data_IF_353857622971
#
_entry.id   IF_353857622971
#
_cell.length_a   1.000
_cell.length_b   1.000
_cell.length_c   1.000
_cell.angle_alpha   90.00
_cell.angle_beta   90.00
_cell.angle_gamma   90.00
#
_symmetry.space_group_name_H-M   'P 1'
#
loop_
_entity.id
_entity.type
_entity.pdbx_description
1 polymer ?
#
# COMPACT_ATOMS: atom_id res chain seq x y z
N UNK A 1 -3.46 9.09 0.65
CA UNK A 1 -3.30 10.92 1.09
C UNK A 1 -2.45 11.16 0.21
N UNK A 2 -2.76 11.81 -0.47
CA UNK A 2 -1.77 12.66 -1.66
C UNK A 2 -0.80 13.23 -0.83
N UNK A 3 0.71 13.63 -1.14
CA UNK A 3 1.56 14.70 -0.91
C UNK A 3 1.33 15.64 -0.32
N UNK A 4 0.65 16.42 -1.53
CA UNK A 4 -0.20 18.01 -1.00
C UNK A 4 -1.04 17.82 0.18
N UNK A 5 -1.96 16.88 0.34
CA UNK A 5 -2.87 16.79 1.38
C UNK A 5 -2.09 16.34 2.83
N UNK A 6 -0.74 15.81 2.83
CA UNK A 6 0.10 15.84 3.53
C UNK A 6 0.44 17.51 4.27
N UNK A 7 1.12 18.02 3.22
CA UNK A 7 1.11 19.06 3.59
C UNK A 7 0.29 20.27 3.94
N UNK A 8 -0.81 20.03 3.26
CA UNK A 8 -1.92 20.86 3.59
C UNK A 8 -2.43 20.62 5.39
N UNK A 9 -2.44 19.51 5.47
CA UNK A 9 -2.88 18.97 7.08
C UNK A 9 -2.14 19.31 8.22
N UNK A 10 -0.66 19.20 7.79
CA UNK A 10 0.36 19.33 8.72
C UNK A 10 0.62 20.99 8.45
N UNK A 11 0.47 21.96 7.73
CA UNK A 11 0.29 23.30 7.95
C UNK A 11 -1.29 23.58 8.73
N UNK A 12 -2.41 23.09 8.61
CA UNK A 12 -3.70 23.44 9.13
C UNK A 12 -3.70 23.03 10.75
N UNK A 13 -2.82 21.63 11.04
CA UNK A 13 -2.16 21.34 12.41
C UNK A 13 -1.04 22.70 13.22
N UNK A 14 -0.41 23.49 12.36
CA UNK A 14 0.61 23.85 12.70
C UNK A 14 -0.16 25.27 12.90
N UNK A 15 -1.07 25.37 12.06
CA UNK A 15 -1.99 27.16 12.21
C UNK A 15 -2.45 27.11 13.21
N UNK A 16 -3.26 25.65 13.83
CA UNK A 16 -4.44 25.72 15.14
C UNK A 16 -3.34 25.52 16.38
N UNK A 17 -2.04 25.54 16.40
CA UNK A 17 -0.99 25.65 17.56
C UNK A 17 -0.76 27.06 17.78
N UNK A 18 -0.93 28.15 17.04
CA UNK A 18 -0.96 29.70 16.93
C UNK A 18 -2.15 30.04 16.78
N UNK A 19 -2.68 31.32 17.62
CA UNK A 19 -3.39 32.11 17.08
C UNK A 19 -3.10 33.39 16.75
N UNK A 20 -1.56 33.54 16.80
CA UNK A 20 -0.49 34.50 16.24
C UNK A 20 -0.03 34.18 14.56
N UNK A 21 -0.69 35.11 13.76
CA UNK A 21 -0.11 34.15 12.36
C UNK A 21 1.68 34.84 12.28
N UNK A 22 2.23 35.57 12.97
CA UNK A 22 3.08 36.08 12.95
C UNK A 22 4.31 35.17 13.15
N UNK A 23 4.19 33.94 13.84
CA UNK A 23 5.20 32.49 14.09
C UNK A 23 4.95 31.88 13.12
N UNK A 24 6.66 31.43 13.34
CA UNK A 24 7.03 31.07 11.58
C UNK A 24 6.53 29.65 11.87
N UNK A 25 5.46 29.14 10.84
CA UNK A 25 5.18 27.49 10.72
C UNK A 25 5.87 26.41 10.53
N UNK A 26 6.72 26.83 9.97
CA UNK A 26 8.10 25.94 9.87
C UNK A 26 8.87 26.00 11.31
N UNK A 27 9.24 26.57 11.94
CA UNK A 27 9.69 26.51 13.80
C UNK A 27 8.57 25.40 14.33
N UNK A 28 6.65 25.46 14.38
CA UNK A 28 6.21 24.91 15.17
C UNK A 28 6.34 23.31 14.31
N UNK A 29 6.54 23.03 13.07
CA UNK A 29 6.68 21.77 12.68
C UNK A 29 7.41 20.88 12.76
N UNK A 30 8.59 21.99 13.12
CA UNK A 30 10.25 21.19 13.59
C UNK A 30 10.75 20.65 12.64
N UNK A 31 11.36 19.55 13.15
CA UNK A 31 11.65 18.17 12.65
C UNK A 31 10.85 17.44 11.92
N UNK A 32 9.62 17.56 12.07
CA UNK A 32 8.30 16.95 10.99
C UNK A 32 8.21 17.45 9.91
N UNK A 33 8.88 19.18 9.81
CA UNK A 33 9.00 19.56 8.56
C UNK A 33 9.50 18.55 7.07
N UNK A 34 10.73 17.90 7.44
CA UNK A 34 11.73 17.24 6.83
C UNK A 34 10.84 15.74 6.48
N UNK A 35 10.07 15.29 6.76
CA UNK A 35 8.77 14.41 7.07
C UNK A 35 8.01 14.55 5.85
N UNK A 36 7.67 15.80 5.26
CA UNK A 36 6.82 16.41 3.99
C UNK A 36 8.18 16.24 3.04
N UNK A 37 7.88 15.39 1.54
CA UNK A 37 8.28 15.38 0.67
C UNK A 37 8.09 16.12 -0.70
N UNK A 38 8.84 17.15 -0.37
CA UNK A 38 8.10 18.22 -1.05
C UNK A 38 8.73 17.94 -2.70
N UNK A 39 10.08 16.85 -2.82
CA UNK A 39 10.35 16.37 -4.12
C UNK A 39 9.80 15.64 -5.03
N UNK A 40 8.71 15.00 -4.35
CA UNK A 40 7.72 14.65 -5.19
C UNK A 40 6.34 14.80 -5.47
N UNK A 41 6.08 15.85 -5.42
CA UNK A 41 5.14 16.82 -5.25
C UNK A 41 5.04 17.10 -7.16
N UNK A 42 3.70 17.21 -8.07
CA UNK A 42 4.28 17.92 -9.34
C UNK A 42 4.19 19.20 -9.44
N UNK A 43 5.12 19.84 -10.57
CA UNK A 43 5.75 21.08 -10.98
C UNK A 43 4.21 21.98 -10.29
N UNK A 44 3.75 21.31 -10.79
CA UNK A 44 2.06 22.62 -10.70
C UNK A 44 1.68 22.94 -8.89
N UNK A 45 1.76 21.59 -8.55
CA UNK A 45 1.33 21.92 -6.83
C UNK A 45 2.57 22.54 -6.13
N UNK A 46 3.81 22.14 -6.28
CA UNK A 46 4.67 22.44 -6.01
C UNK A 46 4.86 24.20 -5.87
N UNK A 47 4.57 24.91 -7.31
CA UNK A 47 4.83 26.11 -7.82
C UNK A 47 3.88 27.02 -7.01
N UNK A 48 2.13 26.37 -6.99
CA UNK A 48 0.86 26.80 -6.68
C UNK A 48 0.64 26.77 -5.10
N UNK A 49 1.28 25.80 -4.63
CA UNK A 49 0.44 25.30 -3.26
C UNK A 49 1.57 25.77 -2.20
N UNK A 50 2.56 25.55 -2.56
CA UNK A 50 3.95 25.42 -1.67
C UNK A 50 5.01 26.70 -1.72
N UNK A 51 5.46 27.24 -3.23
CA UNK A 51 6.55 28.12 -3.02
C UNK A 51 5.58 30.04 -2.24
N UNK A 52 4.43 30.10 -2.52
CA UNK A 52 3.79 30.76 -2.21
C UNK A 52 3.53 31.01 -0.44
N UNK A 53 3.34 30.18 -0.10
CA UNK A 53 3.75 29.65 1.74
C UNK A 53 5.42 30.58 2.08
N UNK A 54 6.29 30.45 1.54
CA UNK A 54 7.88 31.13 1.78
C UNK A 54 8.39 30.28 3.07
N UNK A 55 7.65 29.19 3.39
CA UNK A 55 8.00 28.29 4.18
C UNK A 55 9.59 27.61 3.81
N UNK A 56 10.17 27.25 2.80
CA UNK A 56 11.08 27.28 2.20
C UNK A 56 12.50 27.90 2.21
N UNK A 57 13.39 27.58 2.07
CA UNK A 57 14.71 28.40 2.14
C UNK A 57 14.69 28.39 -0.06
N UNK A 58 15.49 29.92 -0.40
CA UNK A 58 15.82 29.42 -2.03
C UNK A 58 16.83 28.82 -2.28
N UNK A 59 17.55 27.79 -1.45
CA UNK A 59 18.39 26.96 -1.99
C UNK A 59 17.61 25.75 -1.88
N UNK A 60 16.54 25.59 -0.71
CA UNK A 60 16.01 24.36 -0.80
C UNK A 60 15.03 24.68 -1.93
N UNK A 61 14.35 25.25 -2.59
CA UNK A 61 13.28 25.35 -3.74
C UNK A 61 14.40 25.39 -4.78
N UNK A 62 15.61 26.02 -4.93
CA UNK A 62 15.97 25.65 -6.24
C UNK A 62 16.07 24.25 -6.15
N UNK A 63 16.87 23.40 -5.46
CA UNK A 63 17.35 22.02 -5.06
C UNK A 63 16.10 21.06 -5.73
N UNK A 64 14.56 21.51 -4.78
CA UNK A 64 13.17 20.38 -5.33
C UNK A 64 13.56 20.68 -6.55
N UNK A 65 13.25 21.60 -7.38
CA UNK A 65 12.39 22.40 -8.39
C UNK A 65 13.90 21.73 -9.42
N UNK A 66 14.93 21.05 -9.72
CA UNK A 66 16.02 20.52 -10.15
C UNK A 66 15.53 19.07 -10.26
N UNK A 67 15.09 18.52 -9.01
CA UNK A 67 14.35 17.36 -8.88
C UNK A 67 13.64 17.10 -9.71
N UNK A 68 12.19 17.49 -9.60
CA UNK A 68 11.11 17.78 -9.83
C UNK A 68 11.07 17.63 -11.61
N UNK A 69 12.15 19.18 -11.75
CA UNK A 69 12.26 18.96 -13.38
C UNK A 69 13.45 18.09 -13.93
N UNK A 70 13.76 17.14 -13.52
CA UNK A 70 14.58 16.30 -13.71
C UNK A 70 16.07 16.25 -14.17
N UNK A 71 16.41 17.29 -13.64
CA UNK A 71 17.38 17.87 -13.72
C UNK A 71 18.70 17.10 -13.28
N UNK A 72 18.03 17.23 -11.81
CA UNK A 72 18.74 16.31 -11.02
C UNK A 72 18.58 14.91 -10.19
N UNK A 73 19.12 13.58 -10.35
CA UNK A 73 18.52 12.48 -9.39
C UNK A 73 18.26 12.32 -8.40
N UNK A 74 18.82 13.42 -7.22
CA UNK A 74 18.98 13.66 -5.67
C UNK A 74 18.65 14.99 -5.69
N UNK A 75 18.26 14.98 -3.94
CA UNK A 75 17.55 16.36 -3.50
C UNK A 75 19.09 16.30 -2.30
N UNK A 76 19.45 17.77 -2.21
CA UNK A 76 20.30 17.77 -1.44
C UNK A 76 20.29 18.17 -0.27
N UNK A 77 18.77 19.18 0.04
CA UNK A 77 18.03 19.22 0.71
C UNK A 77 17.59 18.00 1.78
N UNK A 78 17.64 18.07 3.14
CA UNK A 78 16.68 17.32 3.98
C UNK A 78 15.55 16.25 3.86
N UNK A 79 14.79 16.85 2.69
CA UNK A 79 13.68 16.00 2.03
C UNK A 79 13.72 14.88 1.27
N UNK A 80 13.16 13.63 2.14
CA UNK A 80 13.04 12.80 1.51
C UNK A 80 12.81 12.43 0.18
N UNK A 81 13.03 11.64 -0.86
CA UNK A 81 12.79 11.33 -2.36
C UNK A 81 12.35 10.33 -2.27
N UNK A 82 11.94 9.02 -1.40
CA UNK A 82 11.26 7.70 -1.55
C UNK A 82 10.10 8.09 -1.42
N UNK A 83 9.73 7.47 -1.77
CA UNK A 83 7.88 6.51 -2.14
C UNK A 83 7.69 6.31 -0.54
N UNK A 84 6.38 6.47 -0.33
CA UNK A 84 6.10 5.72 0.88
C UNK A 84 4.94 4.30 0.13
N UNK A 85 5.79 3.06 0.63
CA UNK A 85 4.75 2.21 0.88
C UNK A 85 3.55 2.68 0.90
N UNK A 86 2.64 1.77 0.29
CA UNK A 86 0.70 2.29 0.44
C UNK A 86 0.07 1.02 -0.07
N UNK A 87 -0.36 0.73 0.65
CA UNK A 87 -1.49 -0.50 0.96
C UNK A 87 -2.68 -0.23 -0.72
N UNK A 88 -3.11 -0.67 -0.85
CA UNK A 88 -4.42 -0.83 -1.73
C UNK A 88 -4.91 -1.99 -1.47
N UNK A 89 -5.88 -1.47 -0.13
CA UNK A 89 -7.05 -2.11 0.31
C UNK A 89 -8.22 -2.37 -0.78
N UNK A 90 -8.61 -3.52 -0.93
CA UNK A 90 -9.90 -4.00 -1.88
C UNK A 90 -11.26 -4.23 -1.44
N UNK A 91 -11.48 -4.82 0.41
CA UNK A 91 -12.82 -4.76 0.47
C UNK A 91 -13.50 -3.82 1.38
N UNK A 92 -14.29 -3.76 1.56
CA UNK A 92 -15.43 -2.88 1.88
C UNK A 92 -15.39 -3.34 3.59
N UNK A 93 -15.44 -4.63 4.07
CA UNK A 93 -15.58 -4.99 4.97
C UNK A 93 -15.42 -6.43 5.40
N UNK A 94 -15.33 -6.83 6.31
CA UNK A 94 -14.82 -8.35 6.89
C UNK A 94 -15.56 -8.74 7.99
N UNK A 95 -15.72 -10.17 8.05
CA UNK A 95 -15.91 -11.20 8.53
C UNK A 95 -15.12 -12.06 9.31
N UNK A 96 -15.79 -12.93 10.82
CA UNK A 96 -15.38 -14.17 10.98
C UNK A 96 -15.66 -15.95 10.39
N UNK A 97 -14.77 -16.57 9.65
CA UNK A 97 -14.70 -17.43 8.59
C UNK A 97 -14.27 -18.39 9.23
N UNK A 98 -14.53 -19.95 9.07
CA UNK A 98 -13.61 -20.51 9.41
C UNK A 98 -13.15 -21.48 8.28
N UNK A 99 -11.81 -20.83 8.76
CA UNK A 99 -10.35 -21.64 7.12
C UNK A 99 -10.98 -23.26 6.84
N UNK A 100 -11.36 -23.23 5.66
CA UNK A 100 -11.46 -24.74 5.34
C UNK A 100 -10.59 -24.93 3.74
N UNK A 101 -10.13 -24.36 3.34
CA UNK A 101 -9.12 -24.40 2.19
C UNK A 101 -7.66 -24.18 1.94
N UNK A 102 -7.37 -25.21 1.82
CA UNK A 102 -5.99 -24.68 1.25
C UNK A 102 -5.04 -24.01 1.02
N UNK A 103 -5.56 -23.32 -0.08
CA UNK A 103 -5.10 -22.35 -0.73
C UNK A 103 -6.42 -21.38 -1.03
N UNK A 104 -5.84 -19.99 -1.41
CA UNK A 104 -6.72 -18.39 -1.35
C UNK A 104 -6.07 -17.79 -2.69
N UNK A 105 -6.45 -17.31 -3.21
CA UNK A 105 -5.83 -16.52 -4.45
C UNK A 105 -6.32 -15.53 -5.12
N UNK A 106 -6.09 -14.62 -5.39
CA UNK A 106 -6.38 -12.83 -6.17
C UNK A 106 -5.36 -12.86 -7.68
N UNK A 107 -6.03 -12.22 -8.30
CA UNK A 107 -5.46 -11.88 -9.56
C UNK A 107 -5.83 -10.55 -9.64
N UNK A 108 -4.90 -9.55 -10.06
CA UNK A 108 -4.82 -7.85 -10.43
C UNK A 108 -4.08 -7.60 -11.77
N UNK A 109 -4.13 -6.56 -12.25
CA UNK A 109 -3.60 -5.77 -13.26
C UNK A 109 -3.52 -4.72 -12.29
N UNK A 110 -2.72 -3.90 -13.15
CA UNK A 110 -2.32 -2.53 -13.08
C UNK A 110 -2.15 -1.60 -14.45
N UNK A 111 -2.86 -0.37 -14.60
CA UNK A 111 -2.84 0.23 -15.52
C UNK A 111 -1.46 1.31 -15.84
N UNK A 112 -0.84 1.30 -14.46
CA UNK A 112 0.45 1.86 -14.55
C UNK A 112 2.04 1.01 -13.92
N UNK A 113 3.06 1.30 -13.84
CA UNK A 113 3.98 0.43 -13.72
C UNK A 113 4.19 0.83 -11.84
N UNK A 114 3.93 -0.30 -11.13
CA UNK A 114 4.14 -0.43 -9.88
C UNK A 114 5.44 -1.33 -9.35
N UNK A 115 5.57 -0.65 -8.17
CA UNK A 115 6.77 -1.90 -7.35
C UNK A 115 5.50 -2.55 -5.90
N UNK A 116 5.76 -3.78 -6.08
CA UNK A 116 5.44 -4.51 -4.54
C UNK A 116 6.26 -4.22 -4.03
N UNK A 117 5.95 -4.53 -2.29
CA UNK A 117 6.85 -4.85 -1.29
C UNK A 117 6.62 -5.57 -1.06
N UNK A 118 5.24 -6.19 -0.89
CA UNK A 118 4.49 -7.08 0.14
C UNK A 118 2.73 -7.23 -0.03
N UNK A 119 2.14 -8.16 0.67
CA UNK A 119 1.12 -8.48 0.94
C UNK A 119 0.39 -7.98 1.85
N UNK A 120 -0.99 -7.50 2.25
CA UNK A 120 -1.51 -7.44 3.43
C UNK A 120 -2.55 -9.45 3.83
N UNK A 121 -2.52 -9.28 4.72
CA UNK A 121 -2.81 -10.91 5.52
C UNK A 121 -3.31 -10.21 6.44
N UNK A 122 -5.02 -10.46 6.29
CA UNK A 122 -5.46 -10.83 7.74
C UNK A 122 -5.49 -11.30 8.83
N UNK A 123 -4.89 -11.09 10.24
CA UNK A 123 -4.63 -12.42 11.03
C UNK A 123 -5.85 -12.77 11.63
N UNK A 124 -5.19 -13.69 12.08
CA UNK A 124 -6.37 -14.66 13.16
C UNK A 124 -7.06 -13.95 14.14
N UNK A 125 -8.68 -14.94 14.10
CA UNK A 125 -9.63 -13.77 14.48
C UNK A 125 -10.09 -14.34 16.00
N UNK A 126 -9.04 -15.00 16.93
CA UNK A 126 -9.41 -15.30 18.24
C UNK A 126 -7.78 -15.57 18.91
N UNK A 127 -8.31 -15.33 20.20
CA UNK A 127 -6.89 -15.30 21.12
C UNK A 127 -6.02 -16.75 21.20
N UNK A 128 -4.87 -16.51 21.46
CA UNK A 128 -3.75 -17.97 21.51
C UNK A 128 -4.11 -18.42 19.54
N UNK A 129 -4.65 -18.25 18.54
CA UNK A 129 -4.50 -18.75 17.40
C UNK A 129 -3.41 -17.92 16.64
N UNK A 130 -2.98 -18.78 15.65
CA UNK A 130 -1.95 -18.42 14.40
C UNK A 130 -2.23 -19.39 13.19
N UNK A 131 -1.91 -18.12 12.83
CA UNK A 131 -1.84 -18.60 10.86
C UNK A 131 -0.01 -18.63 10.16
N UNK A 132 -0.03 -19.80 9.91
CA UNK A 132 1.23 -20.25 9.69
C UNK A 132 1.04 -20.19 7.69
N UNK A 133 1.56 -19.96 6.82
CA UNK A 133 1.71 -20.62 5.21
C UNK A 133 3.02 -19.72 4.52
N UNK A 134 2.36 -19.87 3.64
CA UNK A 134 3.71 -19.36 2.68
C UNK A 134 2.76 -18.33 1.42
N UNK A 135 2.97 -17.25 0.87
CA UNK A 135 2.56 -16.14 -0.09
C UNK A 135 3.43 -16.02 -1.55
N UNK A 136 2.96 -16.30 -2.58
CA UNK A 136 3.46 -16.03 -3.73
C UNK A 136 3.16 -15.24 -4.54
N UNK A 137 3.74 -14.36 -5.14
CA UNK A 137 3.59 -13.90 -6.14
C UNK A 137 4.13 -14.42 -7.78
N UNK A 138 2.81 -14.44 -8.92
CA UNK A 138 3.19 -15.19 -9.76
C UNK A 138 2.76 -14.06 -10.86
N UNK A 139 3.36 -14.27 -11.99
CA UNK A 139 3.68 -13.31 -13.34
C UNK A 139 2.35 -15.00 -14.02
N UNK A 140 0.93 -14.11 -14.60
CA UNK A 140 0.43 -14.76 -15.95
C UNK A 140 0.49 -14.62 -17.15
N UNK A 141 1.37 -15.97 -17.89
CA UNK A 141 1.83 -15.57 -19.38
C UNK A 141 0.37 -16.60 -19.92
N UNK A 142 -0.31 -16.35 -20.86
CA UNK A 142 -0.92 -16.63 -21.63
C UNK A 142 0.25 -18.29 -22.34
N UNK A 143 1.22 -17.53 -22.55
CA UNK A 143 2.00 -18.73 -23.33
C UNK A 143 3.10 -19.51 -22.71
N UNK A 144 3.45 -18.86 -21.30
CA UNK A 144 4.30 -20.17 -20.12
C UNK A 144 3.46 -20.52 -19.55
N UNK A 145 3.92 -21.06 -18.89
CA UNK A 145 3.20 -21.75 -17.38
C UNK A 145 4.19 -20.74 -16.46
N UNK A 146 2.76 -20.57 -15.39
CA UNK A 146 2.67 -19.27 -14.17
C UNK A 146 4.49 -19.57 -13.71
N UNK A 147 5.00 -18.03 -13.83
CA UNK A 147 6.19 -17.92 -13.70
C UNK A 147 6.15 -17.28 -12.38
N UNK A 148 6.84 -18.12 -10.85
CA UNK A 148 6.72 -17.39 -9.68
C UNK A 148 7.79 -16.21 -10.12
N UNK A 149 7.51 -15.11 -9.26
CA UNK A 149 8.72 -14.01 -9.38
C UNK A 149 8.80 -13.70 -7.90
N UNK A 150 8.08 -14.31 -7.08
CA UNK A 150 8.53 -13.73 -5.03
C UNK A 150 7.42 -15.15 -4.37
N UNK A 151 8.45 -15.54 -3.28
CA UNK A 151 7.43 -16.08 -2.44
C UNK A 151 8.25 -16.01 -0.91
N UNK A 152 7.35 -16.05 0.21
CA UNK A 152 7.94 -15.40 1.53
C UNK A 152 6.68 -16.38 1.89
N UNK A 153 7.39 -17.04 3.13
CA UNK A 153 6.71 -17.73 4.63
C UNK A 153 5.96 -16.92 5.39
N UNK A 154 4.56 -16.89 6.20
CA UNK A 154 4.63 -15.96 7.26
C UNK A 154 3.79 -16.70 8.59
N UNK A 155 4.42 -15.84 9.50
CA UNK A 155 4.05 -16.19 10.45
C UNK A 155 3.13 -15.75 11.35
N UNK A 156 1.97 -15.58 11.97
CA UNK A 156 1.16 -14.38 11.81
C UNK A 156 0.20 -14.84 13.37
N UNK A 157 0.73 -14.22 14.54
CA UNK A 157 -0.45 -14.58 15.62
C UNK A 157 -1.51 -13.50 15.68
N UNK A 158 -2.75 -13.95 16.61
CA UNK A 158 -3.76 -13.27 16.95
C UNK A 158 -3.31 -12.25 17.86
N UNK A 159 -3.97 -10.59 17.31
CA UNK A 159 -3.17 -9.54 18.10
C UNK A 159 -4.95 -8.68 18.02
N UNK A 160 -4.53 -7.85 19.60
CA UNK A 160 -5.85 -7.33 19.69
C UNK A 160 -6.15 -5.86 18.89
N UNK A 161 -5.04 -5.22 18.53
CA UNK A 161 -4.65 -3.75 18.30
C UNK A 161 -4.65 -3.81 16.01
N UNK A 162 -3.97 -4.91 16.08
CA UNK A 162 -3.78 -4.67 14.45
C UNK A 162 -4.87 -6.31 13.79
N UNK A 163 -5.71 -5.66 12.86
CA UNK A 163 -6.46 -7.18 12.70
C UNK A 163 -6.04 -7.62 11.13
N UNK A 164 -4.90 -6.73 10.67
CA UNK A 164 -3.97 -7.33 9.67
C UNK A 164 -2.42 -7.04 9.51
N UNK A 165 -1.46 -7.92 9.01
CA UNK A 165 -0.30 -7.81 9.04
C UNK A 165 0.63 -7.90 7.86
N UNK A 166 1.11 -6.49 7.48
CA UNK A 166 2.06 -6.96 6.28
C UNK A 166 3.11 -8.01 5.86
N UNK A 167 2.91 -8.70 5.05
CA UNK A 167 3.89 -9.58 4.94
C UNK A 167 4.88 -9.45 3.45
N UNK A 168 6.29 -8.74 4.23
CA UNK A 168 6.91 -7.91 3.18
C UNK A 168 7.74 -8.79 2.11
N UNK A 169 8.25 -8.84 1.24
CA UNK A 169 9.04 -9.65 0.46
C UNK A 169 10.44 -9.03 0.68
N UNK A 170 11.11 -9.64 0.01
CA UNK A 170 13.02 -9.66 0.62
C UNK A 170 13.60 -8.51 -0.46
N UNK A 171 12.93 -8.77 -1.53
CA UNK A 171 13.25 -7.38 -2.50
C UNK A 171 11.68 -7.05 -3.24
N UNK A 172 11.42 -5.79 -3.35
CA UNK A 172 10.39 -5.10 -4.52
C UNK A 172 9.94 -5.92 -5.60
N UNK A 173 9.14 -6.31 -6.17
CA UNK A 173 8.86 -6.91 -7.64
C UNK A 173 8.15 -5.59 -8.52
N UNK A 174 8.83 -5.76 -9.57
CA UNK A 174 8.13 -4.81 -10.48
C UNK A 174 6.86 -5.73 -11.77
N UNK A 175 6.27 -4.62 -11.23
CA UNK A 175 4.65 -5.27 -11.89
C UNK A 175 4.47 -3.73 -13.36
N UNK A 176 4.54 -4.93 -14.40
CA UNK A 176 4.20 -4.47 -15.68
C UNK A 176 2.48 -4.16 -15.62
N UNK A 177 2.47 -2.85 -16.86
CA UNK A 177 1.23 -2.38 -17.11
C UNK A 177 0.57 -3.45 -17.73
N UNK A 178 -0.65 -3.52 -17.35
CA UNK A 178 -1.61 -4.24 -18.49
C UNK A 178 -1.62 -6.11 -18.47
N UNK A 179 -0.79 -6.09 -17.57
CA UNK A 179 -0.21 -7.82 -16.95
C UNK A 179 -1.28 -8.70 -16.17
N UNK A 180 -1.55 -9.40 -15.80
CA UNK A 180 -2.21 -10.25 -14.94
C UNK A 180 -1.37 -10.77 -14.20
N UNK A 181 -1.44 -10.50 -12.64
CA UNK A 181 -0.09 -11.16 -11.54
C UNK A 181 -1.60 -12.13 -10.98
N UNK A 182 -0.84 -13.16 -10.21
CA UNK A 182 -1.50 -13.84 -8.96
C UNK A 182 -0.51 -13.65 -7.61
N UNK A 183 -1.77 -13.27 -6.59
CA UNK A 183 -0.86 -13.07 -5.08
C UNK A 183 -1.73 -14.50 -5.21
N UNK A 184 -0.98 -15.71 -4.17
CA UNK A 184 -1.65 -16.58 -3.83
C UNK A 184 -0.94 -16.86 -2.35
N UNK A 185 -1.97 -17.49 -1.24
CA UNK A 185 -1.43 -18.08 -0.22
C UNK A 185 -2.07 -19.82 -0.05
N UNK A 186 -0.91 -20.11 0.44
CA UNK A 186 -1.03 -21.76 0.87
C UNK A 186 -0.90 -21.92 2.20
N UNK A 187 -1.38 -22.02 2.94
CA UNK A 187 -1.85 -22.60 4.34
C UNK A 187 -1.44 -23.56 4.86
N UNK A 188 -0.32 -23.88 5.55
CA UNK A 188 -0.39 -24.62 6.53
C UNK A 188 -0.98 -26.02 7.30
N UNK A 189 -1.36 -26.96 7.35
CA UNK A 189 -2.06 -27.68 7.74
C UNK A 189 -2.58 -27.43 9.67
N UNK A 190 -1.68 -26.51 10.33
CA UNK A 190 -2.32 -26.18 11.67
C UNK A 190 -2.76 -25.18 11.53
N UNK A 191 -3.07 -24.28 10.31
CA UNK A 191 -4.05 -23.25 9.58
C UNK A 191 -5.57 -23.99 9.39
N UNK A 192 -5.50 -25.41 9.37
CA UNK A 192 -6.77 -25.51 9.11
C UNK A 192 -8.02 -25.47 10.45
N UNK A 193 -9.24 -24.93 9.77
CA UNK A 193 -10.35 -24.75 10.66
C UNK A 193 -10.33 -24.12 12.19
N UNK A 194 -9.44 -22.94 11.64
CA UNK A 194 -8.69 -21.59 12.54
C UNK A 194 -9.74 -20.77 12.30
N UNK A 195 -10.57 -19.94 12.87
CA UNK A 195 -11.08 -18.52 12.77
C UNK A 195 -10.41 -17.26 12.54
N UNK A 196 -10.79 -17.08 11.03
CA UNK A 196 -9.91 -16.00 10.53
C UNK A 196 -10.86 -15.19 10.29
N UNK A 197 -10.40 -13.87 9.86
CA UNK A 197 -10.86 -12.70 9.36
C UNK A 197 -10.78 -13.03 7.60
N UNK A 198 -12.17 -12.75 7.08
CA UNK A 198 -12.24 -12.81 5.41
C UNK A 198 -12.66 -11.39 4.97
N UNK A 199 -12.45 -10.95 3.76
CA UNK A 199 -12.96 -9.77 3.31
C UNK A 199 -14.25 -10.22 2.83
N UNK A 200 -15.33 -8.93 2.88
CA UNK A 200 -16.24 -9.36 1.93
C UNK A 200 -16.56 -7.70 0.95
N UNK A 201 -17.32 -8.56 0.03
CA UNK A 201 -17.57 -6.56 -1.23
C UNK A 201 -16.07 -6.66 -1.55
N UNK A 202 -15.82 -7.00 -2.77
CA UNK A 202 -14.59 -6.92 -3.21
C UNK A 202 -15.07 -5.44 -3.88
N UNK A 203 -14.48 -4.50 -3.86
CA UNK A 203 -13.47 -3.63 -5.17
C UNK A 203 -12.84 -3.97 -6.33
N UNK A 204 -13.55 -4.84 -7.36
CA UNK A 204 -12.89 -5.18 -8.40
C UNK A 204 -12.15 -3.97 -9.23
N UNK A 205 -12.41 -2.99 -9.21
CA UNK A 205 -11.28 -1.51 -9.60
C UNK A 205 -11.42 -0.04 -8.57
N UNK A 206 -10.34 -0.44 -7.94
CA UNK A 206 -9.45 0.76 -6.97
C UNK A 206 -8.03 1.52 -7.49
N UNK A 207 -9.04 2.93 -7.83
CA UNK A 207 -7.40 4.09 -8.04
C UNK A 207 -7.40 4.42 -6.63
N UNK A 208 -5.67 4.49 -6.84
CA UNK A 208 -4.69 4.73 -5.70
C UNK A 208 -3.65 5.42 -6.30
N UNK A 209 -3.16 6.32 -5.76
CA UNK A 209 -2.45 7.82 -6.23
C UNK A 209 -2.23 7.54 -7.27
N UNK A 210 -3.30 7.60 -8.89
CA UNK A 210 -3.92 7.63 -10.06
C UNK A 210 -3.20 6.67 -10.62
N UNK A 211 -3.28 5.36 -9.80
CA UNK A 211 -3.11 4.17 -10.62
C UNK A 211 -3.98 3.78 -10.86
N UNK A 212 -4.35 2.58 -10.81
CA UNK A 212 -6.09 1.95 -11.45
C UNK A 212 -5.36 0.63 -11.07
N UNK A 213 -5.56 -0.27 -10.25
CA UNK A 213 -5.95 -1.89 -10.29
C UNK A 213 -6.85 -2.56 -10.21
N UNK A 214 -7.30 -3.42 -11.15
CA UNK A 214 -7.68 -4.39 -12.26
C UNK A 214 -8.13 -5.62 -11.32
N UNK A 215 -8.80 -6.02 -10.26
CA UNK A 215 -9.05 -7.54 -9.65
C UNK A 215 -10.17 -8.35 -10.48
N UNK A 216 -9.65 -9.10 -10.38
CA UNK A 216 -9.98 -10.67 -10.25
C UNK A 216 -10.56 -11.80 -9.33
N UNK A 217 -11.61 -11.92 -8.98
CA UNK A 217 -11.46 -13.37 -8.54
C UNK A 217 -11.68 -14.11 -9.34
N UNK A 218 -10.62 -15.62 -8.36
CA UNK A 218 -10.39 -16.96 -8.98
C UNK A 218 -11.80 -17.37 -8.47
N UNK A 219 -12.94 -18.12 -8.87
CA UNK A 219 -13.77 -18.85 -7.98
C UNK A 219 -12.81 -20.03 -7.65
N UNK A 220 -12.99 -20.34 -6.18
CA UNK A 220 -12.07 -21.12 -5.40
C UNK A 220 -13.25 -22.94 -6.20
N UNK A 221 -11.77 -23.48 -6.74
CA UNK A 221 -12.83 -24.59 -7.36
C UNK A 221 -13.71 -25.56 -6.47
N UNK A 222 -14.34 -25.30 -4.80
CA UNK A 222 -15.12 -25.79 -4.04
C UNK A 222 -16.25 -24.91 -4.12
N UNK A 223 -16.39 -23.84 -4.27
CA UNK A 223 -17.41 -22.84 -4.36
C UNK A 223 -18.40 -22.49 -5.26
N UNK A 224 -19.60 -24.26 -5.75
CA UNK A 224 -20.50 -24.07 -6.33
C UNK A 224 -21.33 -23.03 -5.59
N UNK A 225 -21.95 -22.22 -5.90
CA UNK A 225 -23.06 -21.35 -5.58
C UNK A 225 -23.29 -20.12 -4.85
N UNK A 226 -22.16 -19.60 -4.38
CA UNK A 226 -22.23 -18.49 -3.07
C UNK A 226 -21.11 -17.17 -4.23
N UNK A 227 -21.77 -16.13 -5.59
CA UNK A 227 -21.24 -15.27 -5.56
C UNK A 227 -20.65 -13.87 -4.54
N UNK A 228 -20.17 -14.94 -3.23
CA UNK A 228 -19.32 -13.88 -2.60
C UNK A 228 -17.98 -14.04 -2.43
N UNK A 229 -17.13 -13.40 -3.16
CA UNK A 229 -15.69 -13.09 -3.03
C UNK A 229 -15.06 -12.39 -2.34
N UNK A 230 -14.58 -14.08 -1.42
CA UNK A 230 -14.16 -13.94 -0.20
C UNK A 230 -12.61 -14.46 -0.07
N UNK A 231 -11.67 -13.37 0.52
CA UNK A 231 -10.59 -13.62 0.57
C UNK A 231 -9.86 -12.82 1.99
N UNK A 232 -8.21 -14.08 2.15
CA UNK A 232 -7.50 -13.75 3.29
C UNK A 232 -6.59 -12.49 2.45
N UNK A 233 -6.32 -11.80 1.63
CA UNK A 233 -5.86 -10.90 1.23
C UNK A 233 -6.32 -9.68 0.91
N UNK A 234 -6.53 -8.72 2.01
CA UNK A 234 -7.19 -7.84 1.98
C UNK A 234 -6.72 -6.29 1.19
N UNK A 235 -5.72 -7.01 0.82
CA UNK A 235 -4.88 -6.13 -0.08
C UNK A 235 -3.34 -6.11 -0.86
N UNK A 236 -2.56 -5.23 -1.25
CA UNK A 236 -1.15 -5.41 -1.86
C UNK A 236 -0.36 -4.22 -1.16
N UNK A 237 0.53 -3.96 -1.01
CA UNK A 237 1.68 -3.62 -0.06
C UNK A 237 2.77 -2.35 -1.49
#
# INVERSE_FOLDING_TARGET
>A
MDEIDVFKTALGWASSQTYDKSIDLREILGPSFYSIRFPILSPSEFVNEVIPLKLLKDEEILDVLKFITKIQSSVSSNFSIQYRIRTCCIFESKYKASLFTKKQSIRFNVDHSIKIHGFVLYNPAEEGSKLTGSMFLEKEDPMEKEKCLASVTFDVEYTVEHSVTIIDLDEPITIEPMTFYRVLIEYDQSSFQLKIWVGQGINFRVIKEGVQFDFKDIPNEYNYGLNESRNQIPGIN
#
